data_IF_378346348052
#
_entry.id   IF_378346348052
#
_cell.length_a   1.000
_cell.length_b   1.000
_cell.length_c   1.000
_cell.angle_alpha   90.00
_cell.angle_beta   90.00
_cell.angle_gamma   90.00
#
_symmetry.space_group_name_H-M   'P 1'
#
loop_
_entity.id
_entity.type
_entity.pdbx_description
1 polymer ?
#
# COMPACT_ATOMS: atom_id res chain seq x y z
N UNK A 1 -19.48 16.76 14.57
CA UNK A 1 -18.64 15.69 15.24
C UNK A 1 -17.32 15.86 14.47
N UNK A 2 -15.88 16.64 15.21
CA UNK A 2 -14.97 17.14 14.68
C UNK A 2 -14.13 15.73 14.71
N UNK A 3 -13.94 15.70 13.29
CA UNK A 3 -12.80 14.59 12.85
C UNK A 3 -11.47 14.98 12.44
N UNK A 4 -10.80 14.85 14.01
CA UNK A 4 -9.38 15.11 13.85
C UNK A 4 -8.39 14.25 12.90
N UNK A 5 -8.33 12.98 13.23
CA UNK A 5 -7.26 12.17 12.78
C UNK A 5 -8.46 10.15 12.57
N UNK A 6 -7.63 10.32 10.94
CA UNK A 6 -8.23 9.18 10.66
C UNK A 6 -7.19 8.00 10.01
N UNK A 7 -6.79 6.61 10.96
CA UNK A 7 -5.66 5.95 10.49
C UNK A 7 -6.19 4.59 9.81
N UNK A 8 -6.09 4.50 7.99
CA UNK A 8 -6.22 3.09 7.63
C UNK A 8 -4.99 2.09 7.70
N UNK A 9 -6.07 1.28 8.75
CA UNK A 9 -5.72 -0.04 9.05
C UNK A 9 -6.28 -1.33 8.55
N UNK A 10 -6.19 -2.40 9.15
CA UNK A 10 -6.74 -3.64 8.91
C UNK A 10 -8.20 -3.46 10.18
N UNK A 11 -9.39 -3.75 9.79
CA UNK A 11 -10.40 -3.84 10.56
C UNK A 11 -11.28 -4.81 10.18
N UNK A 12 -11.33 -6.23 11.35
CA UNK A 12 -12.07 -7.28 11.11
C UNK A 12 -13.70 -6.78 10.35
N UNK A 13 -14.40 -7.15 9.74
CA UNK A 13 -15.49 -7.32 8.89
C UNK A 13 -16.36 -7.47 10.20
N UNK A 14 -17.41 -6.37 10.45
CA UNK A 14 -18.32 -6.21 11.62
C UNK A 14 -19.56 -6.57 10.81
N UNK A 15 -20.57 -7.44 10.80
CA UNK A 15 -21.95 -7.06 9.97
C UNK A 15 -23.27 -6.39 10.66
N UNK A 16 -22.53 -5.72 11.67
CA UNK A 16 -23.73 -4.93 12.16
C UNK A 16 -23.18 -3.39 11.75
N UNK A 17 -21.99 -3.16 10.76
CA UNK A 17 -21.56 -2.03 10.57
C UNK A 17 -21.87 -2.07 8.86
N UNK A 18 -22.67 -0.63 8.43
CA UNK A 18 -22.74 -0.76 6.92
C UNK A 18 -21.34 -0.67 6.52
N UNK A 19 -21.40 -1.22 5.00
CA UNK A 19 -20.02 -1.70 3.79
C UNK A 19 -19.02 -1.49 4.39
N UNK A 20 -18.06 -1.74 4.15
CA UNK A 20 -16.53 -2.60 3.58
C UNK A 20 -15.30 -1.37 4.87
N UNK A 21 -15.08 -1.97 5.99
CA UNK A 21 -14.48 -1.25 6.93
C UNK A 21 -13.03 -0.97 6.56
N UNK A 22 -12.48 0.59 6.25
CA UNK A 22 -11.23 0.40 5.86
C UNK A 22 -9.98 1.06 6.86
N UNK A 23 -10.83 1.56 8.07
CA UNK A 23 -9.20 1.66 9.13
C UNK A 23 -10.81 2.27 10.90
N UNK A 24 -9.94 3.33 11.03
CA UNK A 24 -10.37 3.78 12.47
C UNK A 24 -10.15 5.41 12.42
N UNK A 25 -11.35 6.19 12.92
CA UNK A 25 -11.46 7.50 13.32
C UNK A 25 -11.04 7.53 14.90
N UNK A 26 -10.60 8.92 14.96
CA UNK A 26 -11.14 9.04 16.62
C UNK A 26 -9.81 10.10 16.78
N UNK A 27 -9.61 10.48 17.71
CA UNK A 27 -9.20 11.88 18.90
C UNK A 27 -7.66 11.49 19.11
N UNK A 28 -6.91 12.52 18.46
CA UNK A 28 -5.11 12.66 18.72
C UNK A 28 -4.33 11.72 19.24
N UNK A 29 -3.56 10.66 18.37
CA UNK A 29 -3.02 10.30 18.78
C UNK A 29 -3.01 8.15 18.12
N UNK A 30 -3.81 8.34 17.27
CA UNK A 30 -4.07 6.98 16.82
C UNK A 30 -3.23 6.88 15.19
N UNK A 31 -2.73 8.13 14.55
CA UNK A 31 -1.57 7.90 13.63
C UNK A 31 -0.35 8.29 14.15
N UNK A 32 0.12 7.51 15.73
CA UNK A 32 0.95 7.36 16.45
C UNK A 32 1.10 5.43 16.70
N UNK A 33 0.27 5.24 16.30
CA UNK A 33 -0.20 3.81 16.47
C UNK A 33 -0.17 2.71 15.19
N UNK A 34 1.47 3.16 15.10
CA UNK A 34 1.59 3.00 13.30
C UNK A 34 2.38 1.11 13.44
N UNK A 35 3.13 0.56 14.69
CA UNK A 35 3.38 -0.33 14.54
C UNK A 35 2.20 -1.40 15.11
N UNK A 36 1.01 -1.48 15.40
CA UNK A 36 0.50 -2.42 15.57
C UNK A 36 -1.08 -2.14 15.33
N UNK A 37 -2.22 -3.08 14.81
CA UNK A 37 -3.50 -2.48 14.32
C UNK A 37 -3.54 -1.47 15.72
N UNK A 38 -4.11 -0.72 15.55
CA UNK A 38 -5.15 -0.42 17.02
C UNK A 38 -6.67 -0.88 17.12
N UNK A 39 -6.71 -1.28 18.98
CA UNK A 39 -8.28 -2.01 18.64
C UNK A 39 -9.21 -1.12 19.34
N UNK A 40 -8.80 0.39 19.06
CA UNK A 40 -9.49 1.69 20.01
C UNK A 40 -9.85 2.63 18.65
N UNK A 41 -10.91 3.29 18.53
CA UNK A 41 -11.27 4.23 18.14
C UNK A 41 -12.98 3.75 17.18
N UNK A 42 -13.59 4.21 16.73
CA UNK A 42 -14.71 4.44 15.59
C UNK A 42 -14.36 3.73 14.50
N UNK A 43 -14.64 2.79 13.60
CA UNK A 43 -14.74 1.92 12.83
C UNK A 43 -14.94 3.06 11.90
N UNK A 44 -14.10 3.62 10.58
CA UNK A 44 -14.44 3.87 9.10
C UNK A 44 -14.55 3.19 8.42
N UNK A 45 -16.14 2.98 7.55
CA UNK A 45 -16.52 2.20 6.90
C UNK A 45 -16.90 3.09 5.16
N UNK A 46 -17.01 2.13 4.27
CA UNK A 46 -17.89 2.54 2.93
C UNK A 46 -19.11 1.65 2.58
N UNK A 47 -20.04 1.89 1.88
CA UNK A 47 -20.82 1.29 1.25
C UNK A 47 -20.76 2.12 -0.21
N UNK A 48 -20.27 1.94 -0.77
CA UNK A 48 -20.08 2.74 -2.46
C UNK A 48 -19.70 3.99 -2.03
N UNK A 49 -20.29 5.34 -2.14
CA UNK A 49 -19.65 5.99 -1.17
C UNK A 49 -19.91 7.29 -0.34
N UNK A 50 -20.83 6.28 0.18
CA UNK A 50 -21.45 6.75 1.15
C UNK A 50 -20.35 6.36 2.66
N UNK A 51 -19.90 6.94 3.34
CA UNK A 51 -18.76 6.92 4.67
C UNK A 51 -19.77 6.62 5.57
N UNK A 52 -19.42 5.78 6.91
CA UNK A 52 -19.92 5.73 8.50
C UNK A 52 -19.07 5.36 8.97
N UNK A 53 -19.41 6.33 10.31
CA UNK A 53 -18.26 5.80 11.45
C UNK A 53 -19.10 5.29 12.48
N UNK A 54 -18.60 4.23 12.92
CA UNK A 54 -19.72 2.86 13.50
C UNK A 54 -21.08 3.29 13.46
N UNK A 55 -21.39 2.80 12.15
CA UNK A 55 -22.33 2.92 11.47
C UNK A 55 -22.86 3.87 11.30
N UNK A 56 -22.73 5.35 11.45
CA UNK A 56 -23.41 6.41 11.34
C UNK A 56 -23.14 7.33 10.49
N UNK A 57 -23.85 7.41 9.47
CA UNK A 57 -23.55 8.34 8.43
C UNK A 57 -22.53 9.69 8.32
N UNK A 58 -21.73 9.34 7.78
CA UNK A 58 -21.19 10.91 7.79
C UNK A 58 -20.78 11.55 6.73
N UNK A 59 -20.79 12.90 6.06
CA UNK A 59 -20.77 13.35 4.82
C UNK A 59 -19.20 13.45 4.57
N UNK A 60 -18.73 12.68 2.93
CA UNK A 60 -17.30 13.16 3.10
C UNK A 60 -16.45 14.70 3.15
N UNK A 61 -17.31 15.25 2.82
CA UNK A 61 -16.61 16.75 3.35
C UNK A 61 -16.05 17.06 4.43
N UNK A 62 -16.48 16.07 5.63
CA UNK A 62 -16.39 16.43 7.17
C UNK A 62 -15.48 15.39 7.23
N UNK A 63 -14.78 14.61 6.29
CA UNK A 63 -13.56 13.84 6.63
C UNK A 63 -12.61 13.79 5.53
N UNK A 64 -12.56 14.18 4.71
CA UNK A 64 -11.86 14.86 3.21
C UNK A 64 -10.49 14.83 3.67
N UNK A 65 -9.99 16.06 4.60
CA UNK A 65 -8.56 16.68 4.86
C UNK A 65 -8.16 14.86 5.66
N UNK A 66 -8.87 15.07 6.86
CA UNK A 66 -8.31 13.47 7.66
C UNK A 66 -8.18 12.43 7.07
N UNK A 67 -8.74 12.40 5.94
CA UNK A 67 -8.55 10.78 4.80
C UNK A 67 -7.49 11.14 4.10
N UNK A 68 -7.31 12.62 3.42
CA UNK A 68 -6.12 12.59 2.82
C UNK A 68 -5.00 12.50 3.44
N UNK A 69 -4.79 13.14 4.66
CA UNK A 69 -3.64 12.74 5.55
C UNK A 69 -3.52 11.39 6.09
N UNK A 70 -4.49 10.23 6.13
CA UNK A 70 -4.57 9.21 6.54
C UNK A 70 -3.84 8.09 4.81
N UNK A 71 -4.31 8.55 3.66
CA UNK A 71 -3.64 8.54 2.85
C UNK A 71 -2.19 8.54 2.60
N UNK A 72 -1.73 9.42 2.50
CA UNK A 72 -0.17 9.98 2.39
C UNK A 72 0.42 9.28 3.30
N UNK A 73 0.06 8.85 4.96
CA UNK A 73 1.14 8.24 5.76
C UNK A 73 0.85 6.88 5.80
N UNK A 74 -0.10 6.28 4.79
CA UNK A 74 -0.13 5.24 4.57
C UNK A 74 0.88 4.71 3.33
N UNK A 75 0.44 5.98 2.78
CA UNK A 75 1.51 5.73 1.21
C UNK A 75 2.44 5.93 1.30
N UNK A 76 3.05 6.99 1.95
CA UNK A 76 4.62 7.08 2.61
C UNK A 76 4.67 5.72 2.94
N UNK A 77 4.33 5.23 4.01
CA UNK A 77 4.99 4.01 4.23
C UNK A 77 5.21 2.80 3.43
N UNK A 78 4.49 2.52 2.63
CA UNK A 78 4.66 2.01 2.02
C UNK A 78 5.88 2.21 0.98
N UNK A 79 5.85 3.54 0.38
CA UNK A 79 6.50 3.99 -1.42
C UNK A 79 7.44 5.03 -0.84
N UNK A 80 6.85 6.00 0.44
CA UNK A 80 7.82 7.13 0.76
C UNK A 80 7.01 8.40 -0.16
N UNK A 81 7.92 9.42 -0.20
CA UNK A 81 7.02 10.69 -0.39
C UNK A 81 6.74 10.75 -1.24
N UNK A 82 7.33 9.91 -2.57
CA UNK A 82 6.67 9.79 -4.36
C UNK A 82 6.02 8.77 -4.43
N UNK A 83 4.67 8.68 -3.28
CA UNK A 83 4.05 7.60 -3.86
C UNK A 83 2.99 7.25 -4.98
N UNK A 84 2.61 8.51 -5.49
CA UNK A 84 1.65 8.71 -6.29
C UNK A 84 1.48 7.73 -7.34
N UNK A 85 2.75 8.11 -8.15
CA UNK A 85 3.11 7.22 -9.19
C UNK A 85 3.21 5.38 -8.73
N UNK A 86 3.81 4.77 -8.02
CA UNK A 86 3.26 3.66 -7.35
C UNK A 86 1.99 3.07 -7.09
N UNK A 87 1.03 4.30 -6.32
CA UNK A 87 0.15 3.96 -5.77
C UNK A 87 -0.89 3.85 -7.73
N UNK A 88 -0.45 4.28 -8.63
CA UNK A 88 -1.55 3.93 -9.95
C UNK A 88 -1.09 3.30 -10.55
N UNK A 89 0.44 2.63 -10.18
CA UNK A 89 0.71 1.29 -11.10
C UNK A 89 0.08 0.25 -10.44
N UNK A 90 0.38 0.35 -9.14
CA UNK A 90 -0.80 -0.83 -8.53
C UNK A 90 -2.04 -1.13 -8.31
N UNK A 91 -2.62 0.03 -8.50
CA UNK A 91 -4.00 0.22 -8.35
C UNK A 91 -4.64 0.38 -9.79
N UNK A 92 -4.09 0.51 -10.78
CA UNK A 92 -4.32 1.48 -12.54
C UNK A 92 -5.09 2.29 -12.27
N UNK A 93 -5.44 3.08 -11.49
CA UNK A 93 -6.13 4.22 -10.69
C UNK A 93 -5.70 5.29 -11.83
N UNK A 94 -6.66 5.87 -12.65
CA UNK A 94 -5.78 7.41 -13.22
C UNK A 94 -5.57 8.31 -12.74
N UNK A 95 -4.07 8.83 -13.14
CA UNK A 95 -2.85 9.37 -12.69
C UNK A 95 -3.70 10.99 -11.81
N UNK A 96 -4.49 11.12 -12.10
CA UNK A 96 -5.66 12.51 -11.98
C UNK A 96 -6.26 11.77 -10.79
N UNK A 97 -6.68 10.50 -10.31
CA UNK A 97 -7.81 9.91 -9.57
C UNK A 97 -6.54 9.96 -7.78
N UNK A 98 -5.41 9.99 -8.13
CA UNK A 98 -4.59 9.87 -6.93
C UNK A 98 -4.22 11.27 -6.81
N UNK A 99 -4.02 12.53 -7.30
CA UNK A 99 -3.55 13.38 -7.03
C UNK A 99 -4.72 13.93 -5.42
N UNK A 100 -3.77 14.84 -4.69
CA UNK A 100 -4.43 14.97 -3.56
C UNK A 100 -5.74 16.04 -3.45
N UNK A 101 -5.93 16.98 -4.72
CA UNK A 101 -7.02 17.60 -5.37
C UNK A 101 -8.32 16.69 -4.87
N UNK A 102 -7.85 15.76 -5.92
CA UNK A 102 -8.71 14.58 -6.58
C UNK A 102 -9.14 13.96 -5.14
N UNK A 103 -8.18 13.43 -3.95
CA UNK A 103 -9.13 12.53 -3.11
C UNK A 103 -9.49 13.43 -2.08
N UNK A 104 -8.87 14.54 -1.95
CA UNK A 104 -10.11 15.41 -0.84
C UNK A 104 -11.32 15.63 -1.60
N UNK A 105 -11.40 15.97 -3.20
CA UNK A 105 -12.82 16.12 -3.58
C UNK A 105 -13.56 14.97 -4.00
N UNK A 106 -13.10 13.82 -3.77
CA UNK A 106 -13.86 12.28 -4.28
C UNK A 106 -13.55 11.11 -3.28
N UNK A 107 -12.43 11.08 -2.48
CA UNK A 107 -12.05 9.81 -1.85
C UNK A 107 -11.05 9.63 -2.73
N UNK A 108 -10.71 7.98 -2.25
CA UNK A 108 -9.99 7.02 -3.24
C UNK A 108 -11.10 5.67 -3.03
N UNK A 109 -11.25 4.98 -4.58
CA UNK A 109 -12.23 3.52 -4.04
C UNK A 109 -11.72 3.00 -2.94
N UNK A 110 -13.00 2.32 -2.52
CA UNK A 110 -12.68 1.75 -1.08
C UNK A 110 -11.63 0.23 -1.00
N UNK A 111 -12.08 -0.66 -2.35
CA UNK A 111 -10.45 -1.22 -2.11
C UNK A 111 -9.14 -0.88 -2.07
N UNK A 112 -8.93 0.62 -2.61
CA UNK A 112 -7.52 1.17 -2.39
C UNK A 112 -7.36 1.50 -1.03
N UNK A 113 -8.75 2.25 -0.29
CA UNK A 113 -8.43 2.66 0.97
C UNK A 113 -8.23 1.10 2.03
N UNK A 114 -8.67 0.07 1.78
CA UNK A 114 -8.62 -1.37 2.48
C UNK A 114 -6.78 -1.79 1.60
N UNK A 115 -6.45 -1.35 0.82
CA UNK A 115 -5.34 -1.90 0.17
C UNK A 115 -4.28 -1.41 1.65
N UNK A 116 -4.34 -0.02 1.19
CA UNK A 116 -3.59 0.66 2.00
C UNK A 116 -3.26 0.44 3.39
N UNK A 117 -4.62 -0.06 3.75
CA UNK A 117 -4.44 0.44 5.27
C UNK A 117 -4.40 -1.36 5.78
N UNK A 118 -4.12 -2.14 4.92
CA UNK A 118 -3.76 -3.86 5.01
C UNK A 118 -2.35 -3.59 4.73
N UNK A 119 -1.22 -3.08 3.88
CA UNK A 119 -0.42 -2.98 3.66
C UNK A 119 0.52 -2.36 4.32
N UNK A 120 0.14 -1.27 4.94
CA UNK A 120 0.67 -0.32 5.86
C UNK A 120 1.07 -1.04 7.13
N UNK A 121 0.18 -1.76 7.81
CA UNK A 121 0.39 -2.48 8.68
C UNK A 121 1.31 -4.14 8.92
N UNK A 122 1.87 -4.62 8.16
CA UNK A 122 2.81 -6.19 7.86
C UNK A 122 4.09 -5.30 8.55
N UNK A 123 4.69 -6.21 9.15
CA UNK A 123 6.24 -6.09 9.50
C UNK A 123 7.18 -4.86 8.74
N UNK A 124 7.15 -5.29 7.39
CA UNK A 124 7.88 -4.54 6.41
C UNK A 124 7.61 -4.15 5.34
N UNK A 125 6.34 -2.35 5.89
CA UNK A 125 5.50 -2.19 4.86
C UNK A 125 6.16 -1.16 3.93
N UNK A 126 7.60 -1.05 3.75
CA UNK A 126 8.35 -0.87 2.46
C UNK A 126 8.64 -1.88 1.50
N UNK A 127 9.31 -2.73 1.68
CA UNK A 127 9.44 -4.36 1.12
C UNK A 127 8.18 -4.39 0.57
N UNK A 128 7.16 -3.91 1.19
CA UNK A 128 5.68 -4.63 0.68
C UNK A 128 5.15 -4.17 -0.20
N UNK A 129 5.34 -2.52 0.24
CA UNK A 129 5.67 -1.55 -0.86
C UNK A 129 6.35 -1.78 -2.50
N UNK A 130 7.10 -2.55 -2.36
CA UNK A 130 8.44 -2.63 -3.94
C UNK A 130 7.93 -3.88 -4.16
N UNK A 131 6.90 -4.91 -3.60
CA UNK A 131 6.55 -6.33 -4.16
C UNK A 131 5.83 -6.26 -4.43
N UNK A 132 4.69 -4.95 -4.11
CA UNK A 132 3.42 -4.50 -4.64
C UNK A 132 3.65 -4.09 -6.06
N UNK A 133 4.64 -3.67 -6.42
CA UNK A 133 5.17 -2.86 -7.66
C UNK A 133 5.79 -3.93 -8.83
N UNK A 134 6.61 -4.72 -8.18
CA UNK A 134 7.01 -6.29 -8.74
C UNK A 134 6.04 -6.85 -8.95
N UNK A 135 4.48 -7.01 -8.32
CA UNK A 135 3.23 -7.93 -8.50
C UNK A 135 2.84 -7.04 -9.98
N UNK A 136 2.66 -5.94 -9.73
CA UNK A 136 1.83 -5.06 -10.70
C UNK A 136 2.93 -5.32 -12.52
N UNK A 137 4.29 -5.56 -12.19
CA UNK A 137 5.15 -5.29 -13.62
C UNK A 137 4.79 -6.42 -13.91
N UNK A 138 4.76 -7.45 -12.87
CA UNK A 138 4.76 -8.95 -13.89
C UNK A 138 3.53 -8.76 -14.27
N UNK A 139 2.47 -8.92 -14.15
CA UNK A 139 1.42 -8.83 -13.87
C UNK A 139 0.78 -8.01 -15.50
N UNK A 140 1.05 -6.83 -15.14
CA UNK A 140 1.08 -5.97 -16.64
C UNK A 140 1.82 -6.77 -18.04
N UNK A 141 2.64 -6.91 -18.07
CA UNK A 141 3.80 -7.96 -18.55
C UNK A 141 2.68 -9.36 -19.11
N UNK A 142 2.26 -9.53 -18.21
CA UNK A 142 1.56 -11.19 -18.90
C UNK A 142 0.45 -10.96 -19.40
N UNK A 143 -0.44 -9.77 -19.26
CA UNK A 143 -1.57 -9.81 -19.58
C UNK A 143 -1.26 -9.03 -21.45
N UNK A 144 0.26 -8.40 -21.63
CA UNK A 144 -0.01 -7.59 -22.55
C UNK A 144 0.30 -9.02 -24.19
N UNK A 145 0.18 -10.21 -23.66
CA UNK A 145 0.39 -11.12 -24.51
C UNK A 145 -0.56 -11.61 -25.35
N UNK A 146 -2.11 -11.78 -24.55
CA UNK A 146 -3.53 -11.96 -24.23
C UNK A 146 -4.45 -11.20 -24.07
N UNK A 147 -5.02 -10.47 -25.45
CA UNK A 147 -6.63 -9.74 -25.38
C UNK A 147 -7.79 -10.15 -25.00
N UNK A 148 -7.73 -11.44 -24.40
CA UNK A 148 -9.34 -11.86 -23.33
C UNK A 148 -8.58 -11.64 -22.12
N UNK A 149 -7.38 -12.10 -21.60
CA UNK A 149 -7.57 -12.05 -20.16
C UNK A 149 -7.10 -10.49 -19.94
N UNK A 150 -7.45 -9.43 -20.38
CA UNK A 150 -7.69 -8.07 -19.95
C UNK A 150 -9.02 -8.04 -20.19
N UNK A 151 -9.90 -8.29 -20.62
CA UNK A 151 -11.33 -8.11 -19.94
C UNK A 151 -11.72 -8.61 -18.97
N UNK A 152 -11.29 -9.85 -18.36
CA UNK A 152 -12.05 -10.43 -16.90
C UNK A 152 -11.48 -9.76 -15.57
N UNK A 153 -10.44 -8.98 -15.78
CA UNK A 153 -9.64 -8.79 -14.46
C UNK A 153 -9.07 -9.61 -13.49
N UNK A 154 -9.27 -10.76 -13.92
CA UNK A 154 -9.48 -11.86 -12.61
C UNK A 154 -8.55 -12.69 -13.22
N UNK A 155 -6.78 -13.44 -12.65
CA UNK A 155 -6.21 -14.02 -13.28
C UNK A 155 -6.60 -15.64 -13.28
N UNK A 156 -6.47 -16.63 -14.01
CA UNK A 156 -7.08 -17.87 -13.93
C UNK A 156 -6.12 -18.77 -13.02
N UNK A 157 -6.31 -20.34 -12.44
CA UNK A 157 -5.22 -20.27 -12.24
C UNK A 157 -4.14 -20.81 -12.56
N UNK A 158 -3.93 -20.94 -13.90
CA UNK A 158 -2.64 -21.48 -14.80
C UNK A 158 -1.89 -19.64 -14.46
N UNK A 159 -2.24 -18.53 -14.66
CA UNK A 159 -1.59 -17.46 -14.88
C UNK A 159 -1.65 -16.97 -13.07
N UNK A 160 -2.12 -17.58 -12.25
CA UNK A 160 -1.57 -17.19 -10.64
C UNK A 160 -0.22 -18.08 -10.74
N UNK A 161 -0.38 -19.40 -11.09
CA UNK A 161 0.77 -20.20 -10.74
C UNK A 161 2.28 -19.66 -11.74
N UNK A 162 1.67 -19.24 -13.32
CA UNK A 162 2.53 -18.13 -14.12
C UNK A 162 3.40 -17.06 -13.39
N UNK A 163 2.75 -15.99 -12.76
CA UNK A 163 2.77 -14.96 -12.08
C UNK A 163 3.85 -15.24 -10.41
N UNK A 164 3.22 -16.42 -9.79
CA UNK A 164 4.25 -16.70 -8.86
C UNK A 164 5.70 -17.62 -9.50
N UNK A 165 5.75 -18.38 -10.17
CA UNK A 165 7.04 -18.46 -10.89
C UNK A 165 7.91 -17.43 -11.44
N UNK A 166 7.25 -16.60 -11.97
CA UNK A 166 8.14 -15.08 -12.37
C UNK A 166 8.71 -14.26 -11.56
N UNK A 167 7.58 -14.16 -10.36
CA UNK A 167 8.24 -13.28 -8.85
C UNK A 167 8.78 -14.10 -8.01
N UNK A 168 9.25 -15.20 -7.94
CA UNK A 168 10.07 -16.24 -7.49
C UNK A 168 10.91 -16.02 -8.50
N UNK A 169 11.15 -15.79 -9.93
CA UNK A 169 12.42 -15.75 -10.45
C UNK A 169 12.77 -14.27 -10.19
N UNK A 170 12.47 -13.65 -10.13
CA UNK A 170 12.93 -11.88 -9.82
C UNK A 170 12.99 -11.72 -8.73
N UNK A 171 12.99 -12.41 -7.49
CA UNK A 171 13.28 -12.64 -6.03
C UNK A 171 14.91 -13.13 -6.13
N UNK A 172 14.69 -14.15 -6.86
CA UNK A 172 16.21 -14.99 -6.44
C UNK A 172 17.13 -13.93 -7.17
N UNK A 173 16.95 -13.65 -8.79
CA UNK A 173 17.97 -12.76 -9.39
C UNK A 173 17.93 -11.53 -8.81
N UNK A 174 17.19 -10.90 -7.76
CA UNK A 174 17.55 -9.62 -6.91
C UNK A 174 18.42 -10.29 -5.54
N UNK A 175 18.15 -11.38 -5.32
CA UNK A 175 19.14 -11.97 -3.74
C UNK A 175 20.07 -12.20 -4.12
N UNK A 176 20.45 -12.62 -5.51
CA UNK A 176 22.27 -13.10 -6.55
C UNK A 176 22.41 -11.74 -6.56
N UNK A 177 21.99 -10.99 -7.11
CA UNK A 177 22.52 -9.59 -7.59
C UNK A 177 23.37 -8.41 -5.85
N UNK A 178 22.47 -9.21 -4.99
CA UNK A 178 22.12 -8.35 -3.33
C UNK A 178 23.80 -8.99 -2.69
N UNK A 179 23.84 -10.22 -2.92
CA UNK A 179 24.99 -11.15 -2.61
C UNK A 179 25.88 -10.75 -3.06
N UNK A 180 26.35 -10.83 -3.98
CA UNK A 180 27.23 -10.65 -5.09
C UNK A 180 27.99 -8.64 -4.61
N UNK A 181 27.24 -7.87 -4.98
CA UNK A 181 27.64 -6.28 -4.71
C UNK A 181 27.92 -6.54 -3.15
N UNK A 182 27.35 -7.15 -1.93
CA UNK A 182 27.84 -7.33 -0.87
C UNK A 182 28.93 -7.85 -0.31
N UNK A 183 29.29 -8.92 -1.71
CA UNK A 183 30.94 -9.53 -1.12
C UNK A 183 31.75 -8.61 -1.87
N UNK A 184 31.59 -8.00 -2.88
CA UNK A 184 32.82 -6.95 -3.46
C UNK A 184 32.68 -5.67 -2.45
N UNK A 185 31.71 -5.59 -1.77
CA UNK A 185 31.98 -4.17 -1.57
C UNK A 185 32.70 -4.68 -0.03
N UNK A 186 32.31 -5.76 0.41
CA UNK A 186 33.74 -6.18 1.91
C UNK A 186 34.64 -6.29 1.34
N UNK A 187 35.61 -6.46 0.00
CA UNK A 187 36.21 -7.04 -0.23
C UNK A 187 37.20 -5.36 -0.53
N UNK A 188 36.32 -4.52 -1.27
CA UNK A 188 36.71 -3.03 -1.39
C UNK A 188 37.03 -2.88 -0.06
N UNK A 189 36.29 -2.74 0.77
CA UNK A 189 36.61 -2.12 2.57
C UNK A 189 37.63 -2.93 3.09
N UNK A 190 37.64 -3.86 3.01
CA UNK A 190 39.04 -4.88 3.59
C UNK A 190 40.80 -4.00 3.15
N UNK A 191 40.33 -3.98 1.71
CA UNK A 191 41.92 -3.58 0.43
C UNK A 191 42.33 -1.91 1.09
N UNK A 192 41.23 -1.08 1.43
CA UNK A 192 41.63 0.14 1.60
C UNK A 192 41.62 -0.09 3.33
N UNK A 193 41.35 -0.55 4.11
CA UNK A 193 41.66 -0.70 5.29
C UNK A 193 43.36 -1.41 5.70
N UNK A 194 43.38 -2.31 5.24
CA UNK A 194 44.83 -3.15 4.57
C UNK A 194 45.75 -1.86 4.33
N UNK A 195 45.66 -0.70 2.98
CA UNK A 195 46.31 0.29 2.50
C UNK A 195 46.54 1.58 3.68
N UNK A 196 45.82 1.63 4.68
CA UNK A 196 45.54 2.59 5.62
C UNK A 196 46.63 2.49 6.60
N UNK A 197 46.52 0.99 7.80
CA UNK A 197 47.39 0.36 8.34
C UNK A 197 48.70 0.28 8.15
N UNK A 198 49.04 0.64 6.83
CA UNK A 198 50.70 0.36 6.06
C UNK A 198 51.17 1.37 6.02
N UNK A 199 50.54 2.66 6.71
CA UNK A 199 51.13 4.11 6.22
C UNK A 199 51.07 4.83 7.46
#
# INVERSE_FOLDING_TARGET
MDIEEILLCPVPEDPRIPGTPVGRVGSVGLAKLTRRVPTMGAVLSYEGRQAYVDGRPVEHAVLAEALLRAVVAAANRLWGDLWVAPLVAVTRLGQRTAQRDRIIKFGLPTPVLKLLGSAAYVDHPRAVGYQLLAVATVWDEMGSDDEEHHRSGVLSHSDREDLDRRLHGVLRAAQGLVEEIREETDLARRIRLGLETKS
#
